data_IF_774109364760
#
_entry.id   IF_774109364760
#
_cell.length_a   1.000
_cell.length_b   1.000
_cell.length_c   1.000
_cell.angle_alpha   90.00
_cell.angle_beta   90.00
_cell.angle_gamma   90.00
#
_symmetry.space_group_name_H-M   'P 1'
#
loop_
_entity.id
_entity.type
_entity.pdbx_description
1 polymer ?
#
# COMPACT_ATOMS: atom_id res chain seq x y z
N UNK A 1 22.49 -0.58 -25.27
CA UNK A 1 21.21 -0.28 -24.09
C UNK A 1 21.71 -1.04 -22.89
N UNK A 2 21.97 -0.62 -22.00
CA UNK A 2 22.73 -0.87 -20.53
C UNK A 2 22.00 -1.05 -19.52
N UNK A 3 22.51 -1.91 -18.24
CA UNK A 3 21.55 -1.90 -17.00
C UNK A 3 21.85 -0.49 -16.10
N UNK A 4 20.99 0.11 -15.70
CA UNK A 4 20.60 1.11 -15.04
C UNK A 4 20.38 1.28 -13.47
N UNK A 5 20.81 1.70 -12.57
CA UNK A 5 20.41 1.45 -11.69
C UNK A 5 18.83 2.20 -11.44
N UNK A 6 17.79 1.53 -10.69
CA UNK A 6 16.70 2.24 -10.85
C UNK A 6 15.99 1.61 -9.92
N UNK A 7 14.66 2.04 -8.85
CA UNK A 7 13.99 2.14 -7.96
C UNK A 7 13.21 0.95 -7.82
N UNK A 8 13.27 -0.11 -7.18
CA UNK A 8 12.28 -1.51 -7.13
C UNK A 8 10.91 -0.84 -7.43
N UNK A 9 10.07 -1.62 -8.23
CA UNK A 9 8.79 -1.49 -7.67
C UNK A 9 7.94 -2.11 -6.24
N UNK A 10 7.72 -1.28 -5.79
CA UNK A 10 6.96 -1.38 -4.06
C UNK A 10 5.43 -1.98 -4.51
N UNK A 11 5.30 -3.15 -4.55
CA UNK A 11 4.17 -4.44 -4.45
C UNK A 11 3.99 -5.16 -2.88
N UNK A 12 2.78 -4.82 -2.31
CA UNK A 12 2.02 -5.68 -1.45
C UNK A 12 1.76 -7.04 -1.96
N UNK A 13 2.53 -7.95 -0.94
CA UNK A 13 2.81 -9.63 -1.34
C UNK A 13 1.34 -10.06 -0.82
N UNK A 14 -0.06 -9.64 -1.89
CA UNK A 14 -0.88 -10.39 -0.80
C UNK A 14 -0.90 -11.96 -1.59
N UNK A 15 -0.62 -12.26 -0.60
CA UNK A 15 -0.98 -14.25 -1.12
C UNK A 15 -2.48 -14.30 -1.68
N UNK A 16 -2.70 -15.66 -2.44
CA UNK A 16 -4.03 -15.61 -2.94
C UNK A 16 -5.01 -15.48 -2.33
N UNK A 17 -5.43 -15.91 -1.33
CA UNK A 17 -6.50 -15.77 -0.16
C UNK A 17 -6.89 -14.49 -0.08
N UNK A 18 -6.00 -13.64 0.25
CA UNK A 18 -6.24 -11.70 0.70
C UNK A 18 -6.77 -11.69 -1.06
N UNK A 19 -6.20 -11.68 -1.82
CA UNK A 19 -6.76 -11.26 -3.13
C UNK A 19 -8.59 -11.71 -3.64
N UNK A 20 -8.42 -12.99 -2.90
CA UNK A 20 -9.99 -13.38 -2.91
C UNK A 20 -11.11 -12.60 -2.26
N UNK A 21 -10.32 -12.34 -1.11
CA UNK A 21 -11.14 -11.74 -0.01
C UNK A 21 -11.53 -10.14 0.08
N UNK A 22 -10.31 -9.59 -1.13
CA UNK A 22 -10.19 -8.16 -1.16
C UNK A 22 -11.37 -8.02 -2.39
N UNK A 23 -11.29 -9.33 -3.66
CA UNK A 23 -12.52 -8.88 -4.63
C UNK A 23 -13.94 -9.59 -4.14
N UNK A 24 -14.12 -10.33 -3.17
CA UNK A 24 -14.98 -10.46 -3.10
C UNK A 24 -15.92 -9.18 -2.19
N UNK A 25 -15.63 -9.09 -1.44
CA UNK A 25 -15.97 -7.49 -0.54
C UNK A 25 -15.61 -6.28 -1.48
N UNK A 26 -15.14 -6.26 -2.43
CA UNK A 26 -15.16 -4.86 -3.66
C UNK A 26 -16.39 -5.05 -3.78
N UNK A 27 -16.73 -6.36 -4.66
CA UNK A 27 -17.96 -7.03 -5.39
C UNK A 27 -19.51 -6.77 -4.26
N UNK A 28 -19.23 -7.40 -3.06
CA UNK A 28 -20.70 -6.87 -2.37
C UNK A 28 -21.00 -5.39 -1.86
N UNK A 29 -19.73 -4.54 -2.18
CA UNK A 29 -19.90 -2.98 -1.52
C UNK A 29 -19.50 -2.77 -2.75
N UNK A 30 -20.12 -2.94 -3.79
CA UNK A 30 -19.73 -2.15 -5.27
C UNK A 30 -20.79 -1.26 -5.60
N UNK A 31 -21.87 -1.62 -5.33
CA UNK A 31 -23.34 -0.70 -5.01
C UNK A 31 -23.63 0.28 -3.68
N UNK A 32 -22.71 0.30 -2.41
CA UNK A 32 -22.55 0.74 -2.07
C UNK A 32 -22.92 2.27 -1.66
N UNK A 33 -24.07 2.48 -0.78
CA UNK A 33 -24.53 4.45 -0.72
C UNK A 33 -23.88 5.15 -0.69
N UNK A 34 -23.34 6.54 -0.41
CA UNK A 34 -22.79 7.58 0.18
C UNK A 34 -23.08 7.66 1.62
N UNK A 35 -24.37 7.13 1.52
CA UNK A 35 -24.66 7.40 2.93
C UNK A 35 -24.88 5.79 3.71
N UNK A 36 -24.14 4.99 3.46
CA UNK A 36 -24.05 3.69 3.89
C UNK A 36 -22.25 4.24 4.43
N UNK A 37 -21.81 4.43 3.32
CA UNK A 37 -19.92 5.26 3.67
C UNK A 37 -19.93 5.92 4.42
N UNK A 38 -21.07 6.98 5.23
CA UNK A 38 -20.92 7.89 5.88
C UNK A 38 -20.93 7.34 7.66
N UNK A 39 -21.96 5.80 7.57
CA UNK A 39 -21.70 5.44 8.43
C UNK A 39 -20.80 4.84 9.47
N UNK A 40 -20.23 4.04 8.37
CA UNK A 40 -19.06 3.53 8.66
C UNK A 40 -17.95 4.16 9.67
N UNK A 41 -17.51 4.02 10.11
CA UNK A 41 -16.20 4.48 10.93
C UNK A 41 -15.43 4.02 10.49
N UNK A 42 -13.82 4.65 10.06
CA UNK A 42 -13.22 3.99 9.65
C UNK A 42 -11.92 4.28 10.71
N UNK A 43 -11.23 3.23 10.75
CA UNK A 43 -10.03 3.11 12.31
C UNK A 43 -8.55 2.72 10.92
N UNK A 44 -8.19 3.44 11.32
CA UNK A 44 -6.70 3.08 10.74
C UNK A 44 -5.14 2.86 11.35
N UNK A 45 -4.59 1.90 11.42
CA UNK A 45 -3.35 2.44 12.67
C UNK A 45 -1.91 3.01 11.39
N UNK A 46 -1.86 4.74 11.56
CA UNK A 46 -1.01 5.47 10.77
C UNK A 46 0.77 5.12 11.56
N UNK A 47 1.39 4.15 10.84
CA UNK A 47 2.34 4.48 11.85
C UNK A 47 3.45 5.32 10.98
N UNK A 48 3.87 6.65 11.81
CA UNK A 48 5.00 7.49 11.97
C UNK A 48 5.90 6.97 12.55
N UNK A 49 7.46 7.36 11.24
CA UNK A 49 8.78 7.30 11.77
C UNK A 49 9.01 8.40 11.74
N UNK A 50 9.44 8.46 13.46
CA UNK A 50 10.48 9.19 14.16
C UNK A 50 12.23 9.85 12.70
N UNK A 51 12.63 8.74 13.07
CA UNK A 51 13.65 8.45 11.54
C UNK A 51 12.82 7.92 10.26
N UNK A 52 13.19 9.26 9.11
CA UNK A 52 13.32 8.70 7.93
C UNK A 52 14.36 7.65 7.74
N UNK A 53 13.49 6.06 7.75
CA UNK A 53 14.60 5.47 7.07
C UNK A 53 14.22 5.59 5.22
N UNK A 54 15.04 6.31 4.53
CA UNK A 54 15.25 6.19 3.53
C UNK A 54 15.19 5.24 2.35
N UNK A 55 15.39 4.06 3.07
CA UNK A 55 14.82 2.44 1.98
C UNK A 55 14.94 2.54 0.72
N UNK A 56 16.26 3.45 0.57
CA UNK A 56 16.74 3.35 -1.20
C UNK A 56 17.60 2.31 -1.32
N UNK A 57 17.13 1.36 -1.37
CA UNK A 57 17.61 0.13 -2.28
C UNK A 57 17.05 0.23 -3.61
N UNK A 58 18.65 0.12 -4.37
CA UNK A 58 18.10 0.74 -6.02
C UNK A 58 18.90 -0.74 -6.33
N UNK A 59 18.01 -0.91 -7.54
CA UNK A 59 18.19 -2.28 -8.68
C UNK A 59 18.90 -1.90 -9.67
N UNK A 60 19.95 -2.79 -10.09
CA UNK A 60 20.05 -2.86 -11.50
C UNK A 60 19.80 -3.48 -12.48
N UNK A 61 19.12 -2.85 -13.52
CA UNK A 61 17.90 -3.36 -14.51
C UNK A 61 17.55 -3.04 -15.78
N UNK A 62 17.03 -3.58 -16.86
CA UNK A 62 17.09 -2.99 -18.65
C UNK A 62 15.33 -2.63 -18.07
N UNK A 63 15.35 -1.89 -19.26
CA UNK A 63 13.74 -1.35 -19.62
C UNK A 63 13.09 -2.20 -19.73
N UNK A 64 12.01 -2.49 -18.83
CA UNK A 64 11.02 -3.87 -18.99
C UNK A 64 10.71 -4.72 -18.00
N UNK A 65 11.57 -5.19 -17.56
CA UNK A 65 12.42 -6.02 -15.78
C UNK A 65 11.42 -5.78 -14.66
N UNK A 66 11.02 -5.08 -14.85
CA UNK A 66 10.24 -4.18 -13.60
C UNK A 66 9.43 -5.32 -12.66
N UNK A 67 8.72 -6.39 -13.38
CA UNK A 67 7.65 -7.56 -12.70
C UNK A 67 8.41 -8.73 -12.33
N UNK A 68 10.12 -8.34 -12.06
CA UNK A 68 10.74 -9.16 -12.28
C UNK A 68 10.90 -9.98 -10.37
N UNK A 69 11.06 -11.08 -9.75
CA UNK A 69 10.74 -11.12 -8.80
C UNK A 69 12.13 -10.63 -7.68
N UNK A 70 13.07 -10.64 -8.54
CA UNK A 70 14.53 -9.44 -8.20
C UNK A 70 14.28 -8.29 -8.13
N UNK A 71 13.25 -7.62 -9.18
CA UNK A 71 13.19 -6.23 -8.89
C UNK A 71 12.37 -5.61 -8.21
N UNK A 72 11.30 -6.20 -7.47
CA UNK A 72 10.03 -6.16 -6.30
C UNK A 72 10.80 -6.07 -5.66
N UNK A 73 10.58 -5.03 -4.58
CA UNK A 73 10.56 -4.80 -3.29
C UNK A 73 9.11 -5.24 -2.47
N UNK A 74 9.30 -6.38 -1.60
CA UNK A 74 8.64 -6.26 -0.40
C UNK A 74 8.23 -5.72 0.44
N UNK A 75 7.14 -5.10 1.32
CA UNK A 75 7.05 -4.08 2.29
C UNK A 75 7.96 -5.41 3.24
N UNK A 76 8.93 -5.06 4.08
CA UNK A 76 9.12 -5.57 5.20
C UNK A 76 9.41 -4.42 6.20
N UNK A 77 8.82 -4.82 7.26
CA UNK A 77 8.58 -3.89 8.41
C UNK A 77 9.98 -3.65 9.18
N UNK A 78 10.65 -2.69 9.02
CA UNK A 78 12.01 -2.31 9.65
C UNK A 78 11.26 -1.56 10.97
N UNK A 79 12.17 -2.58 11.69
CA UNK A 79 11.93 -2.34 13.20
C UNK A 79 13.05 -0.83 13.26
N UNK A 80 12.28 0.20 13.26
CA UNK A 80 12.46 1.59 14.15
C UNK A 80 11.59 1.63 14.80
N UNK A 81 11.81 2.20 16.64
CA UNK A 81 10.33 2.80 17.37
C UNK A 81 9.49 3.58 16.74
N UNK A 82 8.14 2.60 16.87
CA UNK A 82 6.83 3.23 16.13
C UNK A 82 6.40 3.64 17.07
N UNK A 83 5.74 4.95 16.81
CA UNK A 83 4.75 5.57 17.20
C UNK A 83 3.63 5.15 16.68
N UNK A 84 2.27 4.63 16.79
CA UNK A 84 1.00 4.29 16.50
C UNK A 84 -0.16 5.04 17.55
N UNK A 85 -0.09 6.29 16.72
CA UNK A 85 -1.72 6.87 17.25
C UNK A 85 -2.90 6.43 16.44
N UNK A 86 -3.48 6.47 17.62
CA UNK A 86 -5.10 5.70 17.32
C UNK A 86 -6.14 6.94 16.66
N UNK A 87 -6.63 7.20 14.88
CA UNK A 87 -7.15 8.48 14.83
C UNK A 87 -8.11 7.50 14.23
N UNK A 88 -9.47 8.49 14.73
CA UNK A 88 -10.61 7.89 13.96
C UNK A 88 -11.33 9.17 13.33
N UNK A 89 -11.60 8.58 11.66
CA UNK A 89 -11.75 9.77 11.06
C UNK A 89 -13.31 9.25 10.10
N UNK A 90 -13.63 10.38 10.50
CA UNK A 90 -15.71 10.63 9.86
C UNK A 90 -15.59 11.28 8.56
N UNK A 91 -14.52 11.80 7.75
CA UNK A 91 -15.06 12.65 6.70
C UNK A 91 -14.15 12.00 5.61
N UNK A 92 -15.01 11.38 4.46
CA UNK A 92 -14.81 10.69 3.28
C UNK A 92 -14.86 11.78 2.54
N UNK A 93 -13.97 12.95 2.75
CA UNK A 93 -14.09 14.44 1.65
C UNK A 93 -12.36 13.89 0.79
N UNK A 94 -12.11 12.91 0.38
CA UNK A 94 -11.01 12.54 -0.29
C UNK A 94 -10.50 11.21 -1.33
N UNK A 95 -12.01 11.06 -2.05
CA UNK A 95 -12.11 9.73 -2.99
C UNK A 95 -12.35 11.02 -4.38
N UNK A 96 -12.10 11.91 -4.49
CA UNK A 96 -12.40 13.12 -6.08
C UNK A 96 -10.78 13.16 -6.85
N UNK A 97 -10.15 11.78 -6.72
CA UNK A 97 -8.88 11.53 -7.64
C UNK A 97 -8.62 10.22 -8.15
N UNK A 98 -9.32 9.49 -8.79
CA UNK A 98 -9.51 8.07 -9.39
C UNK A 98 -10.20 8.68 -9.98
#
# INVERSE_FOLDING_TARGET
MGLCSRRPTRVSLLTKRHRQLCLQWAWEHRDSTMDECKRVAWLDESRFLIHHVDGRVRVRRLPGEQLLPSCKAGHTQAGGGMVTPWLQNKTLERFSYF
#
